data_IF_755535443088
#
_entry.id   IF_755535443088
#
_cell.length_a   1.000
_cell.length_b   1.000
_cell.length_c   1.000
_cell.angle_alpha   90.00
_cell.angle_beta   90.00
_cell.angle_gamma   90.00
#
_symmetry.space_group_name_H-M   'P 1'
#
loop_
_entity.id
_entity.type
_entity.pdbx_description
1 polymer ?
#
# COMPACT_ATOMS: atom_id res chain seq x y z
N UNK A 1 9.89 -0.62 -5.71
CA UNK A 1 10.18 -1.94 -4.64
C UNK A 1 10.36 -1.22 -3.37
N UNK A 2 9.71 -0.70 -2.69
CA UNK A 2 10.41 -0.32 -1.23
C UNK A 2 10.69 -1.69 -0.23
N UNK A 3 11.60 -2.46 0.30
CA UNK A 3 12.30 -2.74 0.96
C UNK A 3 12.71 -2.01 2.13
N UNK A 4 12.46 -2.68 3.17
CA UNK A 4 12.78 -1.71 4.30
C UNK A 4 14.01 -2.43 4.53
N UNK A 5 14.88 -1.77 4.85
CA UNK A 5 16.36 -2.50 5.32
C UNK A 5 17.25 -1.56 6.80
N UNK A 6 16.34 -0.70 7.13
CA UNK A 6 17.20 -0.07 8.59
C UNK A 6 16.06 0.61 9.78
N UNK A 7 14.45 -0.25 9.12
CA UNK A 7 13.85 0.03 10.72
C UNK A 7 14.11 -0.91 11.38
N UNK A 8 13.76 -0.70 13.25
CA UNK A 8 14.25 -1.82 13.78
C UNK A 8 12.81 -2.77 13.81
N UNK A 9 13.33 -3.88 14.36
CA UNK A 9 12.70 -4.81 13.89
C UNK A 9 11.37 -4.97 15.28
N UNK A 10 11.55 -4.34 16.14
CA UNK A 10 10.11 -3.74 17.08
C UNK A 10 8.89 -2.90 16.49
N UNK A 11 9.43 -2.22 15.25
CA UNK A 11 8.75 -1.29 14.71
C UNK A 11 8.23 -1.82 13.31
N UNK A 12 8.58 -2.93 13.23
CA UNK A 12 8.69 -3.23 11.77
C UNK A 12 7.35 -4.62 12.06
N UNK A 13 7.04 -4.92 13.03
CA UNK A 13 6.11 -5.69 13.21
C UNK A 13 6.05 -7.26 12.39
N UNK A 14 7.42 -7.14 11.66
CA UNK A 14 7.22 -8.17 10.68
C UNK A 14 7.10 -8.19 9.52
N UNK A 15 6.57 -6.88 9.32
CA UNK A 15 7.01 -6.40 7.84
C UNK A 15 7.81 -6.34 6.93
N UNK A 16 8.01 -6.64 5.59
CA UNK A 16 8.96 -6.75 5.23
C UNK A 16 9.03 -5.74 4.06
N UNK A 17 8.16 -5.46 3.63
CA UNK A 17 8.06 -4.34 2.34
C UNK A 17 6.90 -3.49 2.44
N UNK A 18 6.94 -2.01 2.09
CA UNK A 18 5.85 -0.95 1.74
C UNK A 18 5.72 -0.42 0.07
N UNK A 19 4.17 -0.66 -0.08
CA UNK A 19 3.73 0.17 -1.74
C UNK A 19 3.14 1.58 -1.11
N UNK A 20 3.55 2.15 -1.91
CA UNK A 20 3.16 3.67 -1.71
C UNK A 20 2.17 3.78 -3.20
N UNK A 21 0.76 4.40 -3.42
CA UNK A 21 0.12 4.21 -4.63
C UNK A 21 -0.64 5.59 -3.70
N UNK A 22 -0.27 6.04 -5.14
CA UNK A 22 -1.75 7.65 -5.31
C UNK A 22 -2.44 8.01 -6.00
N UNK A 23 -3.43 8.57 -5.94
CA UNK A 23 -4.35 8.35 -7.03
C UNK A 23 -5.43 9.58 -6.63
N UNK A 24 -6.30 10.45 -8.01
CA UNK A 24 -6.07 11.81 -7.80
C UNK A 24 -7.55 11.84 -7.35
N UNK A 25 -8.33 10.91 -6.69
CA UNK A 25 -9.54 11.29 -6.35
C UNK A 25 -10.12 9.20 -6.07
N UNK A 26 -11.31 9.59 -5.67
CA UNK A 26 -12.16 8.18 -5.13
C UNK A 26 -12.32 7.19 -6.29
N UNK A 27 -12.51 8.18 -7.07
CA UNK A 27 -13.05 7.52 -8.70
C UNK A 27 -12.02 6.62 -9.25
N UNK A 28 -10.77 6.90 -9.43
CA UNK A 28 -9.57 6.50 -9.85
C UNK A 28 -9.45 5.32 -8.70
N UNK A 29 -9.38 5.13 -7.70
CA UNK A 29 -9.12 4.32 -6.57
C UNK A 29 -9.87 3.16 -6.97
N UNK A 30 -11.29 3.16 -6.91
CA UNK A 30 -12.59 2.70 -7.14
C UNK A 30 -11.96 1.54 -8.67
N UNK A 31 -11.87 2.45 -9.81
CA UNK A 31 -11.56 1.98 -11.06
C UNK A 31 -10.50 0.99 -11.24
N UNK A 32 -9.24 1.32 -10.45
CA UNK A 32 -7.99 0.64 -9.65
C UNK A 32 -8.66 -0.76 -9.34
N UNK A 33 -9.16 -0.81 -8.07
CA UNK A 33 -9.86 -2.15 -7.46
C UNK A 33 -10.51 -3.11 -7.80
N UNK A 34 -11.51 -2.71 -9.03
CA UNK A 34 -12.22 -3.48 -10.10
C UNK A 34 -10.93 -3.91 -11.22
N UNK A 35 -10.14 -3.12 -11.83
CA UNK A 35 -9.39 -3.51 -13.25
C UNK A 35 -8.85 -5.08 -12.86
N UNK A 36 -9.32 -5.27 -14.21
CA UNK A 36 -8.68 -7.04 -14.19
C UNK A 36 -7.43 -6.92 -14.03
N UNK A 37 -6.78 -6.29 -14.97
CA UNK A 37 -5.12 -7.10 -14.01
C UNK A 37 -4.55 -6.92 -12.36
N UNK A 38 -5.59 -5.94 -11.44
CA UNK A 38 -5.28 -5.94 -10.13
C UNK A 38 -5.78 -6.90 -9.69
N UNK A 39 -7.23 -7.62 -10.01
CA UNK A 39 -7.82 -8.72 -9.44
C UNK A 39 -7.22 -10.02 -9.94
N UNK A 40 -6.21 -9.96 -11.24
CA UNK A 40 -5.41 -11.14 -11.78
C UNK A 40 -3.75 -11.04 -10.31
N UNK A 41 -3.80 -9.90 -10.44
CA UNK A 41 -2.10 -9.34 -9.61
C UNK A 41 -2.74 -9.92 -8.06
N UNK A 42 -3.89 -9.86 -7.34
CA UNK A 42 -4.26 -9.55 -6.25
C UNK A 42 -4.52 -11.62 -5.83
N UNK A 43 -4.54 -12.23 -6.80
CA UNK A 43 -4.60 -13.77 -6.90
C UNK A 43 -2.94 -14.03 -6.81
N UNK A 44 -2.01 -13.62 -7.54
CA UNK A 44 -0.84 -14.05 -7.01
C UNK A 44 -0.44 -13.58 -5.64
N UNK A 45 -1.10 -12.24 -5.60
CA UNK A 45 -0.21 -11.76 -4.77
C UNK A 45 -0.36 -11.88 -3.30
N UNK A 46 -1.85 -12.32 -3.31
CA UNK A 46 -2.44 -12.81 -1.95
C UNK A 46 -1.95 -14.26 -0.96
N UNK A 47 -1.77 -15.29 -1.97
CA UNK A 47 -1.16 -16.69 -1.49
C UNK A 47 0.82 -16.55 -0.97
N UNK A 48 1.43 -15.27 -1.56
CA UNK A 48 2.32 -14.96 -1.89
C UNK A 48 2.51 -14.08 -0.50
N UNK A 49 1.73 -13.73 0.65
CA UNK A 49 1.88 -12.83 1.54
C UNK A 49 1.67 -13.26 3.01
N UNK A 50 2.19 -13.66 3.83
CA UNK A 50 2.22 -13.71 5.35
C UNK A 50 0.83 -12.93 6.29
N UNK A 51 1.35 -11.88 5.71
CA UNK A 51 0.64 -10.77 7.00
C UNK A 51 0.58 -9.23 5.54
N UNK A 52 -0.43 -8.50 5.64
CA UNK A 52 -0.96 -7.27 4.56
C UNK A 52 -1.89 -6.56 5.68
N UNK A 53 -1.23 -5.57 5.52
CA UNK A 53 -2.27 -4.08 6.12
C UNK A 53 -2.24 -3.03 4.61
N UNK A 54 -3.47 -2.60 4.57
CA UNK A 54 -3.63 -1.44 3.37
C UNK A 54 -4.44 -0.78 4.40
N UNK A 55 -3.95 0.82 3.76
CA UNK A 55 -4.34 2.17 4.53
C UNK A 55 -4.69 2.95 3.30
N UNK A 56 -6.14 3.32 3.60
CA UNK A 56 -6.66 4.16 2.21
C UNK A 56 -7.14 5.35 2.83
N UNK A 57 -6.33 6.36 2.50
CA UNK A 57 -6.76 7.92 2.89
C UNK A 57 -6.57 8.64 1.98
N UNK A 58 -6.79 9.76 2.23
CA UNK A 58 -7.13 11.72 1.57
C UNK A 58 -5.62 11.52 2.18
N UNK A 59 -5.00 12.55 1.22
CA UNK A 59 -3.37 12.79 1.61
C UNK A 59 -4.12 14.73 1.74
N UNK A 60 -4.09 14.97 3.06
CA UNK A 60 -4.20 15.98 3.25
C UNK A 60 -2.90 16.80 4.32
N UNK A 61 -2.65 17.66 3.91
CA UNK A 61 -1.86 18.45 4.17
C UNK A 61 -2.33 19.43 5.63
N UNK A 62 -2.00 19.22 6.59
CA UNK A 62 -2.96 19.50 7.98
C UNK A 62 -1.92 20.28 8.16
N UNK A 63 -0.05 20.19 8.57
CA UNK A 63 0.79 20.95 9.09
C UNK A 63 1.45 21.66 7.77
N UNK A 64 1.97 23.13 8.08
CA UNK A 64 3.03 23.74 7.00
C UNK A 64 3.87 22.85 6.91
N UNK A 65 4.45 22.59 5.98
CA UNK A 65 5.83 22.24 5.23
C UNK A 65 6.68 23.12 6.00
N UNK A 66 7.57 22.20 7.52
CA UNK A 66 8.64 22.68 7.39
C UNK A 66 9.71 23.50 6.93
#
# INVERSE_FOLDING_TARGET
RGKDIESHEMLRQGFTHAFLMTFNGKEDLSAFQVHPKHTEFSKIFSPALENIVVLDFPSNIVKAPA
#
